data_IF_355581493730
#
_entry.id   IF_355581493730
#
_cell.length_a   1.000
_cell.length_b   1.000
_cell.length_c   1.000
_cell.angle_alpha   90.00
_cell.angle_beta   90.00
_cell.angle_gamma   90.00
#
_symmetry.space_group_name_H-M   'P 1'
#
loop_
_entity.id
_entity.type
_entity.pdbx_description
1 polymer ?
#
# COMPACT_ATOMS: atom_id res chain seq x y z
N UNK A 1 24.43 17.32 27.90
CA UNK A 1 23.39 17.58 27.10
C UNK A 1 23.60 18.08 25.64
N UNK A 2 23.66 17.08 24.41
CA UNK A 2 23.48 17.30 23.07
C UNK A 2 23.10 16.51 22.36
N UNK A 3 22.13 16.19 21.78
CA UNK A 3 21.59 14.99 20.94
C UNK A 3 21.80 15.47 19.64
N UNK A 4 21.82 14.65 18.50
CA UNK A 4 21.39 13.62 18.73
C UNK A 4 22.22 12.60 17.40
N UNK A 5 22.45 11.11 17.41
CA UNK A 5 22.90 10.10 16.64
C UNK A 5 21.47 9.47 15.74
N UNK A 6 20.46 10.11 16.08
CA UNK A 6 19.22 9.34 15.52
C UNK A 6 18.81 10.52 14.84
N UNK A 7 18.92 10.65 13.18
CA UNK A 7 18.54 11.64 12.17
C UNK A 7 17.62 11.10 11.46
N UNK A 8 17.30 9.37 11.52
CA UNK A 8 16.97 8.23 10.75
C UNK A 8 16.17 7.28 11.56
N UNK A 9 15.41 7.32 11.61
CA UNK A 9 14.51 5.73 12.04
C UNK A 9 14.24 4.67 11.42
N UNK A 10 14.46 4.63 10.32
CA UNK A 10 14.33 3.32 8.91
C UNK A 10 15.16 3.72 7.89
N UNK A 11 15.58 2.62 7.36
CA UNK A 11 16.77 2.79 6.19
C UNK A 11 15.78 1.76 5.19
N UNK A 12 16.34 2.08 3.78
CA UNK A 12 15.80 1.59 2.67
C UNK A 12 17.00 1.08 1.70
N UNK A 13 17.36 -0.12 1.32
CA UNK A 13 18.43 -0.29 0.29
C UNK A 13 17.67 -0.99 -1.15
N UNK A 14 18.80 -0.70 -2.37
CA UNK A 14 18.22 -1.06 -3.50
C UNK A 14 19.59 -1.41 -3.93
N UNK A 15 19.58 -2.65 -4.32
CA UNK A 15 20.93 -3.09 -4.80
C UNK A 15 20.80 -2.74 -6.53
N UNK A 16 21.41 -2.60 -7.34
CA UNK A 16 21.64 -2.14 -8.27
C UNK A 16 22.86 -2.37 -9.65
N UNK A 17 22.89 -3.45 -10.17
CA UNK A 17 23.70 -4.34 -11.01
C UNK A 17 24.64 -2.66 -12.28
N UNK A 18 25.30 -2.52 -11.88
CA UNK A 18 26.33 -1.81 -13.14
C UNK A 18 26.39 -1.87 -14.15
N UNK A 19 26.19 -1.06 -15.28
CA UNK A 19 26.06 -1.17 -16.62
C UNK A 19 24.80 -1.99 -17.37
N UNK A 20 24.08 -2.35 -16.17
CA UNK A 20 22.84 -2.67 -16.43
C UNK A 20 21.73 -1.65 -17.03
N UNK A 21 20.05 -2.42 -17.35
CA UNK A 21 19.26 -1.14 -17.77
C UNK A 21 18.50 -0.94 -15.98
N UNK A 22 19.02 -1.45 -14.97
CA UNK A 22 18.47 -1.30 -13.31
C UNK A 22 19.49 0.17 -13.28
N UNK A 23 20.34 0.45 -13.74
CA UNK A 23 20.94 2.07 -13.32
C UNK A 23 19.93 2.92 -14.19
N UNK A 24 19.06 3.12 -14.90
CA UNK A 24 18.32 4.23 -16.19
C UNK A 24 17.49 4.06 -14.85
N UNK A 25 16.35 3.21 -14.22
CA UNK A 25 15.18 2.72 -13.48
C UNK A 25 15.59 3.36 -12.14
N UNK A 26 16.60 3.32 -11.43
CA UNK A 26 16.69 3.46 -9.91
C UNK A 26 17.37 5.21 -10.51
N UNK A 27 18.31 5.54 -11.50
CA UNK A 27 18.13 7.35 -11.36
C UNK A 27 16.53 7.61 -11.31
N UNK A 28 15.45 7.54 -12.19
CA UNK A 28 14.22 7.87 -11.72
C UNK A 28 13.58 7.59 -10.48
N UNK A 29 13.84 6.48 -9.96
CA UNK A 29 13.62 6.43 -8.16
C UNK A 29 13.81 7.26 -7.65
N UNK A 30 15.58 7.54 -7.62
CA UNK A 30 16.09 8.64 -6.97
C UNK A 30 15.64 9.83 -6.80
N UNK A 31 14.94 10.02 -7.98
CA UNK A 31 14.48 11.48 -8.57
C UNK A 31 13.02 11.68 -7.49
N UNK A 32 12.23 10.50 -7.60
CA UNK A 32 11.05 10.07 -6.85
C UNK A 32 11.13 10.39 -5.79
N UNK A 33 12.03 10.09 -5.26
CA UNK A 33 12.26 9.50 -3.23
C UNK A 33 12.65 10.79 -2.90
N UNK A 34 13.47 11.90 -3.35
CA UNK A 34 13.94 13.26 -3.23
C UNK A 34 12.50 13.80 -3.29
N UNK A 35 11.86 14.06 -4.30
CA UNK A 35 10.46 14.84 -4.49
C UNK A 35 9.41 14.12 -3.59
N UNK A 36 9.46 13.13 -2.83
CA UNK A 36 8.74 12.91 -1.93
C UNK A 36 9.37 13.49 -0.25
N UNK A 37 10.26 13.73 -0.37
CA UNK A 37 11.11 14.32 1.03
C UNK A 37 11.84 13.44 1.80
N UNK A 38 12.25 12.30 0.76
CA UNK A 38 13.22 11.22 1.54
C UNK A 38 14.74 11.62 1.19
N UNK A 39 15.38 11.75 2.14
CA UNK A 39 16.49 11.81 2.29
C UNK A 39 17.30 10.39 1.85
N UNK A 40 18.00 10.82 0.16
CA UNK A 40 18.65 9.32 -0.37
C UNK A 40 20.21 9.72 -0.07
N UNK A 41 20.84 8.12 -0.50
CA UNK A 41 22.37 8.57 -0.65
C UNK A 41 22.91 7.11 -0.97
N UNK A 42 23.78 7.71 -2.39
CA UNK A 42 24.34 6.44 -2.89
C UNK A 42 25.69 6.14 -2.33
N UNK A 43 25.62 4.28 -2.47
CA UNK A 43 26.87 3.98 -1.75
C UNK A 43 27.35 2.83 -2.54
N UNK A 44 28.70 3.35 -3.44
CA UNK A 44 29.67 2.82 -4.27
C UNK A 44 30.50 1.25 -3.48
N UNK A 45 30.86 1.31 -2.29
CA UNK A 45 31.81 0.79 -1.87
C UNK A 45 31.19 0.50 -0.53
N UNK A 46 30.97 -0.84 -0.76
CA UNK A 46 30.30 -1.95 0.56
C UNK A 46 29.98 -3.38 -0.24
N UNK A 47 30.50 -4.21 0.26
CA UNK A 47 31.40 -4.60 1.57
C UNK A 47 32.17 -4.48 1.47
N UNK A 48 32.99 -3.72 2.64
CA UNK A 48 34.86 -3.64 2.80
C UNK A 48 35.58 -4.58 2.11
N UNK A 49 36.56 -4.55 1.71
CA UNK A 49 37.32 -5.41 1.00
C UNK A 49 37.68 -6.54 1.61
N UNK A 50 37.85 -6.00 2.48
CA UNK A 50 38.64 -7.61 3.77
C UNK A 50 37.66 -8.05 4.14
N UNK A 51 35.80 -8.46 3.55
CA UNK A 51 34.82 -9.08 4.23
C UNK A 51 34.96 -9.99 2.78
N UNK A 52 35.58 -9.91 1.72
CA UNK A 52 35.57 -10.77 0.81
C UNK A 52 35.15 -12.34 0.78
N UNK A 53 36.20 -12.99 2.16
CA UNK A 53 36.33 -14.61 2.41
C UNK A 53 35.30 -15.09 3.30
N UNK A 54 34.27 -14.12 3.94
CA UNK A 54 33.41 -14.43 4.52
C UNK A 54 32.07 -14.17 3.97
N UNK A 55 32.19 -13.87 2.53
CA UNK A 55 31.03 -13.94 2.54
C UNK A 55 30.55 -14.56 0.69
N UNK A 56 29.48 -15.23 0.23
CA UNK A 56 29.25 -16.12 -0.40
C UNK A 56 29.78 -16.01 -1.82
N UNK A 57 29.94 -16.77 -2.42
CA UNK A 57 30.23 -16.33 -3.97
C UNK A 57 32.08 -15.84 -4.16
N UNK A 58 32.90 -15.37 -2.98
CA UNK A 58 34.28 -14.97 -3.64
C UNK A 58 34.95 -15.63 -4.43
N UNK A 59 34.91 -16.79 -4.54
CA UNK A 59 35.47 -18.03 -5.32
C UNK A 59 35.30 -17.91 -7.07
N UNK A 60 35.99 -17.65 -7.38
CA UNK A 60 35.74 -17.79 -9.52
C UNK A 60 34.89 -19.32 -9.70
N UNK A 61 34.82 -20.42 -9.21
CA UNK A 61 34.20 -21.78 -9.25
C UNK A 61 33.16 -21.75 -8.65
N UNK A 62 32.54 -20.67 -7.96
CA UNK A 62 31.56 -20.56 -7.27
C UNK A 62 30.52 -19.61 -7.84
N UNK A 63 31.22 -18.98 -8.47
CA UNK A 63 30.73 -18.10 -9.68
C UNK A 63 30.37 -18.21 -10.98
N UNK A 64 31.18 -19.59 -11.20
CA UNK A 64 30.73 -20.27 -12.48
C UNK A 64 29.67 -21.58 -12.48
N UNK A 65 29.51 -21.93 -10.86
CA UNK A 65 28.65 -22.56 -10.73
C UNK A 65 27.31 -22.32 -10.70
N UNK A 66 27.35 -20.33 -9.86
CA UNK A 66 26.08 -19.71 -10.75
C UNK A 66 25.70 -19.44 -11.98
N UNK A 67 26.40 -19.47 -12.45
CA UNK A 67 26.28 -18.91 -13.34
C UNK A 67 26.02 -19.93 -14.71
N UNK A 68 25.88 -21.21 -14.15
CA UNK A 68 25.68 -22.42 -14.59
C UNK A 68 24.08 -22.68 -14.58
N UNK A 69 23.95 -22.35 -13.74
CA UNK A 69 22.09 -22.47 -12.88
C UNK A 69 21.36 -21.36 -13.56
N UNK A 70 21.89 -20.22 -13.35
CA UNK A 70 21.18 -19.07 -14.18
C UNK A 70 21.13 -19.49 -15.78
N UNK A 71 21.95 -19.70 -16.47
CA UNK A 71 21.88 -20.44 -17.79
C UNK A 71 20.79 -21.14 -18.42
N UNK A 72 20.58 -22.12 -17.19
CA UNK A 72 20.00 -23.68 -17.01
C UNK A 72 18.70 -22.64 -16.50
N UNK A 73 18.44 -21.86 -15.94
CA UNK A 73 17.20 -21.15 -15.46
C UNK A 73 15.98 -21.05 -16.59
N UNK A 74 15.00 -21.42 -16.81
CA UNK A 74 14.14 -21.41 -18.12
C UNK A 74 13.45 -19.82 -17.93
N UNK A 75 12.65 -19.55 -19.04
CA UNK A 75 12.39 -18.14 -18.71
C UNK A 75 11.49 -17.86 -17.82
N UNK A 76 10.46 -18.67 -17.77
CA UNK A 76 9.53 -19.03 -16.56
C UNK A 76 9.72 -19.17 -15.09
N UNK A 77 11.62 -18.80 -14.83
CA UNK A 77 11.69 -18.06 -13.87
C UNK A 77 12.05 -16.74 -13.71
N UNK A 78 12.08 -16.07 -14.71
CA UNK A 78 11.87 -14.97 -15.01
C UNK A 78 10.79 -13.71 -15.07
N UNK A 79 10.66 -13.70 -13.66
CA UNK A 79 9.29 -13.00 -14.15
C UNK A 79 8.50 -12.64 -12.77
N UNK A 80 7.39 -11.40 -13.11
CA UNK A 80 7.01 -11.06 -11.76
C UNK A 80 6.98 -11.67 -10.98
N UNK A 81 6.49 -12.12 -9.14
CA UNK A 81 5.43 -13.39 -8.94
C UNK A 81 4.29 -12.87 -9.10
N UNK A 82 3.43 -13.39 -10.08
CA UNK A 82 1.83 -12.99 -10.10
C UNK A 82 0.81 -13.60 -9.15
N UNK A 83 0.72 -12.95 -8.58
CA UNK A 83 -0.55 -13.52 -6.58
C UNK A 83 -1.95 -13.31 -7.53
N UNK A 84 -2.53 -14.22 -7.64
CA UNK A 84 -3.71 -14.58 -8.23
C UNK A 84 -5.04 -13.35 -7.66
N UNK A 85 -4.61 -12.94 -6.25
CA UNK A 85 -5.54 -12.26 -5.76
C UNK A 85 -4.94 -10.89 -5.47
N UNK A 86 -4.49 -9.40 -6.71
CA UNK A 86 -4.79 -8.14 -6.62
C UNK A 86 -5.70 -7.98 -5.18
N UNK A 87 -5.08 -7.89 -3.97
CA UNK A 87 -5.59 -7.16 -2.79
C UNK A 87 -6.45 -5.86 -2.86
N UNK A 88 -5.78 -5.00 -4.01
CA UNK A 88 -6.05 -3.43 -4.36
C UNK A 88 -7.03 -3.23 -4.63
N UNK A 89 -7.67 -3.94 -5.50
CA UNK A 89 -9.27 -3.83 -5.93
C UNK A 89 -10.82 -4.32 -5.28
N UNK A 90 -10.01 -4.92 -3.96
CA UNK A 90 -11.37 -4.74 -3.24
C UNK A 90 -12.15 -3.70 -2.53
N UNK A 91 -11.68 -2.78 -2.81
CA UNK A 91 -11.82 -1.32 -2.09
C UNK A 91 -12.77 -0.64 -3.14
N UNK A 92 -12.16 -0.64 -4.68
CA UNK A 92 -12.93 -0.19 -5.92
C UNK A 92 -14.73 -0.86 -5.97
N UNK A 93 -14.91 -2.00 -5.75
CA UNK A 93 -15.88 -2.69 -5.88
C UNK A 93 -17.19 -2.38 -5.69
N UNK A 94 -16.80 -1.11 -4.38
CA UNK A 94 -18.01 -0.80 -3.34
C UNK A 94 -18.64 0.36 -4.07
N UNK A 95 -18.12 0.93 -4.83
CA UNK A 95 -18.92 2.45 -5.32
C UNK A 95 -19.28 1.74 -6.68
N UNK A 96 -20.67 1.64 -5.97
CA UNK A 96 -22.48 1.30 -7.05
C UNK A 96 -22.65 3.00 -7.49
N UNK A 97 -21.93 2.64 -8.69
CA UNK A 97 -22.02 4.45 -9.49
C UNK A 97 -23.82 4.05 -10.34
N UNK A 98 -24.59 4.58 -9.86
CA UNK A 98 -25.99 4.71 -10.12
C UNK A 98 -26.01 6.03 -11.33
N UNK A 99 -26.28 6.23 -12.33
CA UNK A 99 -26.75 6.63 -13.75
C UNK A 99 -27.90 7.20 -13.38
N UNK A 100 -27.90 8.70 -13.39
CA UNK A 100 -29.39 9.56 -13.06
C UNK A 100 -29.18 11.23 -13.24
N UNK A 101 -30.31 11.91 -13.53
CA UNK A 101 -30.11 13.15 -14.17
C UNK A 101 -29.74 13.77 -12.23
N UNK A 102 -28.92 14.69 -12.90
CA UNK A 102 -28.50 15.79 -11.81
C UNK A 102 -29.48 16.18 -10.51
N UNK A 103 -30.51 16.60 -11.10
CA UNK A 103 -32.18 17.10 -10.20
C UNK A 103 -32.47 15.55 -9.31
N UNK A 104 -32.19 14.64 -9.27
CA UNK A 104 -32.33 13.50 -8.60
C UNK A 104 -31.60 13.53 -7.66
N UNK A 105 -29.95 14.02 -7.15
CA UNK A 105 -28.92 13.92 -6.30
C UNK A 105 -29.66 15.32 -5.50
N UNK A 106 -30.11 16.10 -6.20
CA UNK A 106 -30.30 17.91 -5.61
C UNK A 106 -31.26 17.84 -4.58
N UNK A 107 -32.15 16.65 -4.41
CA UNK A 107 -33.53 16.62 -3.77
C UNK A 107 -34.84 17.27 -4.55
N UNK A 108 -34.04 17.67 -5.53
CA UNK A 108 -35.43 18.50 -6.29
C UNK A 108 -36.67 17.23 -7.04
N UNK A 109 -36.24 16.10 -6.79
CA UNK A 109 -37.20 14.88 -7.43
C UNK A 109 -37.91 14.34 -6.54
N UNK A 110 -38.30 15.44 -5.27
CA UNK A 110 -39.10 14.64 -4.33
C UNK A 110 -38.82 13.58 -3.29
N UNK A 111 -37.32 13.90 -3.21
CA UNK A 111 -36.92 12.35 -2.38
C UNK A 111 -36.88 12.85 -1.10
N UNK A 112 -38.03 12.98 0.03
CA UNK A 112 -37.39 12.98 1.30
C UNK A 112 -36.36 12.00 2.00
N UNK A 113 -35.92 12.98 3.28
CA UNK A 113 -35.21 12.46 4.03
C UNK A 113 -35.22 10.72 4.33
N UNK A 114 -34.35 9.87 3.85
CA UNK A 114 -34.92 8.42 4.43
C UNK A 114 -33.66 8.17 5.74
N UNK A 115 -33.99 8.54 7.14
CA UNK A 115 -33.23 8.14 8.27
C UNK A 115 -32.77 6.59 7.61
N UNK A 116 -31.52 6.38 7.41
CA UNK A 116 -31.03 4.81 8.02
C UNK A 116 -31.41 4.18 9.15
N UNK A 117 -32.04 3.81 9.68
CA UNK A 117 -32.15 2.85 10.83
C UNK A 117 -31.54 1.45 10.68
N UNK A 118 -30.22 1.37 11.20
CA UNK A 118 -29.82 -0.05 10.80
C UNK A 118 -30.66 -1.00 11.79
N UNK A 119 -31.46 -1.58 11.41
CA UNK A 119 -32.10 -2.39 11.95
C UNK A 119 -33.29 -3.17 11.51
N UNK A 120 -32.93 -4.17 10.82
CA UNK A 120 -33.54 -5.68 10.13
C UNK A 120 -35.12 -5.77 10.28
N UNK A 121 -35.94 -5.67 9.68
CA UNK A 121 -37.55 -6.63 9.72
C UNK A 121 -38.28 -6.31 10.93
N UNK A 122 -39.53 -6.45 10.35
CA UNK A 122 -41.01 -7.02 10.91
C UNK A 122 -41.25 -6.35 11.93
N UNK A 123 -42.70 -5.15 11.32
CA UNK A 123 -43.77 -5.10 11.92
C UNK A 123 -43.24 -4.02 13.45
N UNK A 124 -43.88 -2.49 12.58
CA UNK A 124 -43.68 -1.34 13.88
C UNK A 124 -44.73 -1.87 15.46
N UNK A 125 -43.71 -2.29 16.39
CA UNK A 125 -44.79 -2.09 17.84
C UNK A 125 -44.31 -0.87 17.85
N UNK A 126 -45.69 -0.17 18.21
CA UNK A 126 -46.05 1.29 19.33
C UNK A 126 -44.90 1.01 20.71
N UNK A 127 -43.83 1.86 20.48
CA UNK A 127 -42.59 2.75 21.19
C UNK A 127 -43.20 2.66 22.81
N UNK A 128 -43.29 2.17 23.70
CA UNK A 128 -43.75 2.56 25.05
C UNK A 128 -43.12 3.76 25.68
N UNK A 129 -43.93 4.78 25.51
CA UNK A 129 -43.34 6.53 25.92
C UNK A 129 -42.34 5.97 27.53
N UNK A 130 -42.79 5.28 28.17
CA UNK A 130 -41.86 5.30 29.94
C UNK A 130 -40.51 4.80 29.58
N UNK A 131 -40.50 4.41 28.47
CA UNK A 131 -38.51 3.53 28.00
C UNK A 131 -38.20 4.62 27.24
N UNK A 132 -38.48 5.95 27.03
CA UNK A 132 -37.68 6.98 26.09
C UNK A 132 -36.26 7.80 27.16
N UNK A 133 -35.46 7.97 26.79
CA UNK A 133 -34.38 8.60 26.87
C UNK A 133 -34.75 9.87 27.62
N UNK A 134 -34.08 9.99 29.26
CA UNK A 134 -34.83 11.30 29.95
C UNK A 134 -34.44 12.76 28.93
N UNK A 135 -33.52 12.64 27.88
CA UNK A 135 -33.10 13.99 27.24
C UNK A 135 -34.53 14.69 26.69
N UNK A 136 -35.48 12.92 25.75
CA UNK A 136 -36.53 13.21 25.12
C UNK A 136 -37.89 13.03 25.85
N UNK A 137 -37.86 12.97 26.63
CA UNK A 137 -39.72 13.45 27.42
C UNK A 137 -39.96 14.78 27.41
N UNK A 138 -39.40 15.84 27.47
CA UNK A 138 -40.05 17.16 27.90
C UNK A 138 -40.36 17.77 26.49
N UNK A 139 -39.88 17.22 25.64
CA UNK A 139 -40.25 17.46 23.95
C UNK A 139 -41.92 17.46 23.71
N UNK A 140 -42.84 16.69 24.15
CA UNK A 140 -44.43 16.02 24.07
C UNK A 140 -44.86 16.37 25.54
N UNK A 141 -45.21 17.60 25.49
CA UNK A 141 -46.18 17.59 26.74
C UNK A 141 -46.80 19.31 25.94
#
# INVERSE_FOLDING_TARGET
MAGGKEEYNAFFYSLVSTDTQEMYYSTKRQQFLIDQGYSFKVITSLPPPEEGPNLSFHTLDEQLDLLGKVLSAGDDMIGVEHLEEDSDGKALLKARRSAGLMSAFSGAGGMVYMEYNTGKGKGAKKKDPAKRHTLFKKRYT
#
